data_IF_538934820273
#
_entry.id   IF_538934820273
#
_cell.length_a   1.000
_cell.length_b   1.000
_cell.length_c   1.000
_cell.angle_alpha   90.00
_cell.angle_beta   90.00
_cell.angle_gamma   90.00
#
_symmetry.space_group_name_H-M   'P 1'
#
loop_
_entity.id
_entity.type
_entity.pdbx_description
1 polymer ?
#
# COMPACT_ATOMS: atom_id res chain seq x y z
N UNK A 1 3.46 -7.17 -14.26
CA UNK A 1 2.57 -5.96 -14.71
C UNK A 1 1.43 -6.56 -13.83
N UNK A 2 0.92 -6.10 -12.78
CA UNK A 2 -0.52 -6.64 -12.21
C UNK A 2 -1.47 -5.32 -12.62
N UNK A 3 -2.49 -5.90 -12.63
CA UNK A 3 -3.58 -4.97 -13.62
C UNK A 3 -4.32 -5.01 -12.03
N UNK A 4 -4.74 -4.07 -11.61
CA UNK A 4 -5.92 -4.04 -10.28
C UNK A 4 -7.43 -3.57 -10.82
N UNK A 5 -8.78 -4.31 -10.73
CA UNK A 5 -9.25 -3.70 -11.43
C UNK A 5 -10.22 -3.31 -10.31
N UNK A 6 -10.70 -2.12 -9.61
CA UNK A 6 -12.14 -1.45 -8.59
C UNK A 6 -12.84 -0.60 -9.61
N UNK A 7 -14.29 -1.68 -9.57
CA UNK A 7 -15.25 -0.53 -10.45
C UNK A 7 -15.03 0.88 -10.06
N UNK A 8 -14.72 1.42 -8.91
CA UNK A 8 -14.64 2.44 -8.00
C UNK A 8 -13.84 3.49 -8.93
N UNK A 9 -12.52 3.30 -9.70
CA UNK A 9 -11.54 3.40 -10.04
C UNK A 9 -11.05 3.55 -11.68
N UNK A 10 -10.73 4.03 -12.50
CA UNK A 10 -10.04 3.69 -13.63
C UNK A 10 -9.30 2.58 -13.80
N UNK A 11 -8.80 1.44 -14.48
CA UNK A 11 -7.85 0.30 -13.72
C UNK A 11 -6.77 0.89 -14.47
N UNK A 12 -5.72 0.91 -12.98
CA UNK A 12 -4.32 1.10 -12.98
C UNK A 12 -4.06 -0.06 -13.27
N UNK A 13 -2.58 0.28 -13.90
CA UNK A 13 -1.60 -0.53 -14.19
C UNK A 13 -0.21 -0.14 -12.79
N UNK A 14 0.26 -1.51 -12.14
CA UNK A 14 1.32 -1.28 -11.25
C UNK A 14 2.43 -2.06 -11.78
N UNK A 15 3.43 -1.07 -11.91
CA UNK A 15 4.83 -2.30 -12.10
C UNK A 15 5.25 -3.06 -11.01
N UNK A 16 6.58 -3.71 -11.73
CA UNK A 16 7.21 -4.18 -10.51
C UNK A 16 7.59 -3.79 -9.16
N UNK A 17 8.40 -2.53 -9.91
CA UNK A 17 8.92 -1.35 -9.09
C UNK A 17 7.77 -0.99 -7.97
N UNK A 18 6.85 -0.54 -8.28
CA UNK A 18 5.34 0.26 -8.32
C UNK A 18 5.02 -0.75 -6.89
N UNK A 19 5.12 -1.80 -7.18
CA UNK A 19 4.70 -3.20 -6.07
C UNK A 19 5.79 -3.04 -4.51
N UNK A 20 6.81 -2.77 -4.86
CA UNK A 20 7.50 -2.89 -3.47
C UNK A 20 7.99 -1.62 -2.92
N UNK A 21 7.62 -1.79 -1.78
CA UNK A 21 8.00 -0.38 -1.20
C UNK A 21 9.36 -0.52 -0.45
N UNK A 22 9.58 0.83 -0.29
CA UNK A 22 10.46 1.14 -0.11
C UNK A 22 10.69 0.75 1.60
N UNK A 23 12.07 0.70 2.14
CA UNK A 23 12.15 0.18 3.53
C UNK A 23 11.37 1.63 4.77
N UNK A 24 11.28 2.92 3.71
CA UNK A 24 10.98 4.43 4.42
C UNK A 24 9.45 4.41 4.79
N UNK A 25 8.48 3.87 3.14
CA UNK A 25 7.54 3.45 3.14
C UNK A 25 6.79 2.38 4.07
N UNK A 26 7.34 1.16 3.95
CA UNK A 26 7.05 0.35 4.81
C UNK A 26 7.02 0.21 6.41
N UNK A 27 8.24 1.66 7.20
CA UNK A 27 8.30 1.94 8.21
C UNK A 27 6.82 2.74 8.78
N UNK A 28 6.92 3.29 7.64
CA UNK A 28 5.07 4.16 7.41
C UNK A 28 4.22 3.35 8.08
N UNK A 29 3.74 2.42 7.11
CA UNK A 29 2.44 1.91 7.63
C UNK A 29 2.84 0.93 8.96
N UNK A 30 4.43 0.30 9.31
CA UNK A 30 3.94 -0.27 10.28
C UNK A 30 3.93 0.67 11.41
N UNK A 31 4.01 1.71 11.68
CA UNK A 31 3.82 3.02 12.35
C UNK A 31 2.73 3.26 12.75
N UNK A 32 1.76 3.37 11.66
CA UNK A 32 0.36 3.84 11.23
C UNK A 32 -0.35 2.20 12.25
N UNK A 33 -0.32 1.29 12.17
CA UNK A 33 -0.91 -0.24 12.36
C UNK A 33 -0.71 -0.54 13.99
N UNK A 34 0.73 -0.02 14.19
CA UNK A 34 0.93 0.63 15.95
C UNK A 34 0.24 1.46 16.73
N UNK A 35 0.02 2.16 15.90
CA UNK A 35 -1.15 3.75 16.59
C UNK A 35 -2.33 3.39 16.64
N UNK A 36 -2.93 2.32 15.45
CA UNK A 36 -4.48 1.89 15.39
C UNK A 36 -4.33 0.90 16.45
N UNK A 37 -3.58 -0.14 16.41
CA UNK A 37 -3.79 -1.19 17.23
C UNK A 37 -3.33 -0.75 18.39
N UNK A 38 -2.90 0.34 18.93
CA UNK A 38 -3.09 1.11 20.59
C UNK A 38 -4.08 1.90 20.62
N UNK A 39 -5.52 1.45 20.05
CA UNK A 39 -6.72 2.77 20.58
C UNK A 39 -7.32 1.41 20.86
N UNK A 40 -7.19 0.60 21.43
CA UNK A 40 -7.69 -0.14 22.71
C UNK A 40 -7.67 0.13 23.89
#
# INVERSE_FOLDING_TARGET
MVRFKDPAYQCFTFNQEDMTLTIEEYSVLLRLDKVQLNKI
#
